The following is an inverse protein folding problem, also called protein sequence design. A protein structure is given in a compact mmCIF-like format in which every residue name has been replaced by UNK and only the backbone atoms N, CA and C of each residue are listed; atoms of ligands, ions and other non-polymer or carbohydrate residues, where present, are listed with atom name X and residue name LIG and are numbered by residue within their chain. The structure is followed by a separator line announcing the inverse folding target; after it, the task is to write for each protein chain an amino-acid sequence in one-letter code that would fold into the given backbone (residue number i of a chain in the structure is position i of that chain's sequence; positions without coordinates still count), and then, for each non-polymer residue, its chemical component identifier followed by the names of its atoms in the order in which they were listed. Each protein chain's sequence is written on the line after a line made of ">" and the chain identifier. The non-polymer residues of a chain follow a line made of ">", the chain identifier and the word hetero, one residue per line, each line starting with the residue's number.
data_IF_656280055897
#
_entry.id   IF_656280055897
#
_cell.length_a   1.000
_cell.length_b   1.000
_cell.length_c   1.000
_cell.angle_alpha   90.00
_cell.angle_beta   90.00
_cell.angle_gamma   90.00
#
_symmetry.space_group_name_H-M   'P 1'
#
loop_
_entity.id
_entity.type
_entity.pdbx_description
1 polymer ?
#
# COMPACT_ATOMS: atom_id res chain seq x y z
N UNK A 1 -24.09 -0.63 -5.39
CA UNK A 1 -22.47 -1.25 -5.06
C UNK A 1 -21.42 -0.58 -4.55
N UNK A 2 -20.79 -0.87 -3.27
CA UNK A 2 -19.81 0.09 -2.25
C UNK A 2 -18.97 0.10 -2.87
N UNK A 3 -18.56 0.96 -3.23
CA UNK A 3 -16.90 1.05 -3.51
C UNK A 3 -15.82 0.36 -2.55
N UNK A 4 -15.36 -0.59 -2.97
CA UNK A 4 -13.98 -1.27 -1.76
C UNK A 4 -12.73 -0.50 -1.55
N UNK A 5 -12.37 0.30 -3.03
CA UNK A 5 -11.07 1.06 -2.74
C UNK A 5 -11.41 2.42 -2.03
N UNK A 6 -10.71 2.62 -0.92
CA UNK A 6 -11.11 4.09 -0.55
C UNK A 6 -10.16 4.32 -0.03
N UNK A 7 -9.88 5.83 0.07
CA UNK A 7 -7.94 6.05 0.51
C UNK A 7 -8.35 5.72 2.32
N UNK A 8 -6.81 5.25 2.68
CA UNK A 8 -6.60 4.68 4.27
C UNK A 8 -7.50 3.58 4.60
N UNK A 9 -7.31 2.58 3.31
CA UNK A 9 -7.46 1.08 3.74
C UNK A 9 -6.19 0.58 3.22
N UNK A 10 -6.08 -0.71 3.91
CA UNK A 10 -4.69 -1.63 3.83
C UNK A 10 -4.81 -2.27 2.63
N UNK A 11 -3.94 -2.92 2.15
CA UNK A 11 -4.42 -3.87 0.88
C UNK A 11 -2.50 -4.42 0.79
N UNK A 12 -2.54 -5.68 0.42
CA UNK A 12 -1.54 -6.69 0.08
C UNK A 12 -1.05 -6.72 -0.98
N UNK A 13 -0.06 -6.61 -1.50
CA UNK A 13 -0.17 -6.65 -2.91
C UNK A 13 0.49 -7.98 -3.10
N UNK A 14 -0.22 -8.77 -4.26
CA UNK A 14 -0.16 -10.12 -4.68
C UNK A 14 1.02 -10.48 -5.61
N UNK A 15 1.17 -9.73 -6.52
CA UNK A 15 2.35 -10.32 -7.45
C UNK A 15 3.08 -8.50 -7.81
N UNK A 16 4.62 -8.22 -7.14
CA UNK A 16 5.28 -7.35 -8.09
C UNK A 16 6.67 -7.62 -7.23
N UNK A 17 7.36 -6.75 -7.10
CA UNK A 17 9.29 -6.92 -6.86
C UNK A 17 9.34 -7.05 -4.75
N UNK A 18 8.07 -6.04 -4.45
CA UNK A 18 7.55 -6.09 -2.79
C UNK A 18 6.71 -7.20 -2.62
N UNK A 19 6.78 -8.73 -2.53
CA UNK A 19 5.61 -9.40 -2.21
C UNK A 19 5.58 -9.35 -0.69
N UNK A 20 3.96 -9.28 -0.22
CA UNK A 20 4.08 -9.65 0.45
C UNK A 20 3.90 -8.76 2.03
N UNK A 21 3.90 -7.16 1.57
CA UNK A 21 4.32 -6.45 2.33
C UNK A 21 2.86 -5.49 2.68
N UNK A 22 2.43 -5.39 4.10
CA UNK A 22 1.27 -4.56 4.24
C UNK A 22 1.68 -2.83 3.68
N UNK A 23 0.36 -2.71 2.59
CA UNK A 23 0.68 -1.25 1.96
C UNK A 23 -1.07 -0.66 2.10
N UNK A 24 -0.80 0.77 2.54
CA UNK A 24 -2.18 1.61 3.09
C UNK A 24 -2.28 2.48 1.30
N UNK A 25 -3.32 2.46 0.68
CA UNK A 25 -3.96 3.12 -0.14
C UNK A 25 -3.86 4.63 0.18
N UNK A 26 -2.77 5.18 -0.81
CA UNK A 26 -2.59 7.04 -0.37
C UNK A 26 -3.71 7.30 -1.23
N UNK A 27 -4.11 8.18 -0.42
CA UNK A 27 -5.79 9.03 -0.37
C UNK A 27 -5.40 9.56 -1.68
N UNK A 28 -5.01 9.93 -2.07
CA UNK A 28 -4.82 11.31 -3.64
C UNK A 28 -5.04 10.49 -5.13
N UNK A 29 -4.74 9.05 -5.37
CA UNK A 29 -4.80 8.75 -6.94
C UNK A 29 -5.10 7.71 -7.10
N UNK A 30 -6.63 7.65 -6.79
CA UNK A 30 -7.17 5.98 -7.57
C UNK A 30 -7.59 6.76 -8.54
N UNK A 31 -7.23 5.97 -9.95
CA UNK A 31 -7.76 6.20 -11.09
C UNK A 31 -8.74 4.62 -11.71
N UNK A 32 -9.78 4.65 -11.74
CA UNK A 32 -10.72 3.54 -11.60
C UNK A 32 -10.69 3.45 -13.33
N UNK A 33 -10.60 4.27 -14.19
CA UNK A 33 -10.62 4.34 -15.45
C UNK A 33 -9.27 4.41 -16.10
N UNK A 34 -8.10 4.42 -15.69
CA UNK A 34 -7.03 4.31 -16.38
C UNK A 34 -6.42 5.84 -16.53
N UNK A 35 -5.22 6.30 -16.31
CA UNK A 35 -4.46 7.28 -17.27
C UNK A 35 -3.84 7.29 -18.62
N UNK A 36 -3.47 8.22 -19.07
CA UNK A 36 -2.77 7.89 -20.61
C UNK A 36 -2.01 6.81 -20.49
N UNK A 37 -1.07 6.73 -19.52
CA UNK A 37 0.31 6.43 -19.58
C UNK A 37 -0.30 4.92 -19.12
N UNK A 38 -1.32 4.42 -18.40
CA UNK A 38 -1.63 3.19 -18.19
C UNK A 38 -3.05 3.10 -17.93
N UNK A 39 -3.88 1.89 -19.70
CA UNK A 39 -4.70 2.26 -19.36
C UNK A 39 -5.50 1.47 -19.01
N UNK A 40 -4.91 0.89 -17.88
CA UNK A 40 -6.12 -0.43 -16.17
C UNK A 40 -6.42 0.40 -15.08
N UNK A 41 -6.64 -0.28 -14.35
CA UNK A 41 -7.32 0.57 -13.13
C UNK A 41 -5.96 0.14 -12.47
N UNK A 42 -5.28 1.45 -11.67
CA UNK A 42 -4.04 1.85 -11.06
C UNK A 42 -4.48 2.27 -9.49
N UNK A 43 -3.62 2.52 -8.80
CA UNK A 43 -3.68 2.77 -7.42
C UNK A 43 -2.40 2.65 -7.22
N UNK A 44 -2.24 4.26 -6.79
CA UNK A 44 -0.65 4.68 -5.91
C UNK A 44 -0.55 4.16 -4.23
N UNK A 45 0.24 3.56 -4.31
CA UNK A 45 0.33 2.92 -2.97
C UNK A 45 1.40 3.04 -1.85
N UNK A 46 1.59 3.49 -0.52
CA UNK A 46 2.49 3.94 0.30
C UNK A 46 2.65 2.56 1.49
N UNK A 47 3.54 1.97 1.26
CA UNK A 47 3.96 0.88 2.47
C UNK A 47 5.72 0.68 3.13
N UNK A 48 5.68 0.03 4.33
CA UNK A 48 6.62 -0.48 4.71
C UNK A 48 7.57 -1.38 3.75
N UNK A 49 8.85 -0.98 3.62
CA UNK A 49 9.35 -1.93 3.15
C UNK A 49 10.02 -2.65 4.26
N UNK A 50 10.65 -2.29 5.12
CA UNK A 50 11.38 -3.58 6.45
C UNK A 50 10.08 -2.97 7.45
N UNK A 51 9.22 -3.67 8.05
CA UNK A 51 8.81 -3.77 9.51
C UNK A 51 10.28 -3.24 10.42
N UNK A 52 9.57 -2.57 11.38
CA UNK A 52 10.39 -2.46 12.83
C UNK A 52 10.25 -3.37 13.43
N UNK A 53 11.82 -3.97 13.63
CA UNK A 53 12.07 -4.39 14.51
C UNK A 53 11.45 -4.92 15.86
N UNK A 54 11.11 -5.95 16.59
CA UNK A 54 10.90 -5.91 18.43
C UNK A 54 12.10 -5.49 18.77
N UNK A 55 11.40 -4.16 19.32
CA UNK A 55 12.82 -3.72 20.44
C UNK A 55 12.62 -4.01 21.60
N UNK A 56 13.70 -4.77 22.49
CA UNK A 56 13.47 -4.96 23.79
C UNK A 56 14.00 -3.66 24.38
N UNK A 57 13.24 -3.94 26.29
CA UNK A 57 13.60 -3.07 27.11
C UNK A 57 14.76 -2.17 27.69
N UNK A 58 15.51 -3.09 27.25
CA UNK A 58 17.06 -2.78 27.52
C UNK A 58 17.94 -2.71 26.59
N UNK A 59 17.35 -2.36 25.85
CA UNK A 59 18.25 -1.73 24.04
C UNK A 59 18.31 -0.03 24.95
N UNK A 60 17.59 0.50 25.47
CA UNK A 60 17.48 2.00 25.89
C UNK A 60 18.30 1.82 27.38
N UNK A 61 20.05 1.68 27.23
CA UNK A 61 20.83 1.87 28.99
C UNK A 61 22.12 2.55 27.99
#
# INVERSE_FOLDING_TARGET
>A
MVRMYKPGKVAIVRKAVMPERRLYLSSSWMVDEGSNEHPFPHAIVAGIERYPKGVLKTLCL
#
